data_IF_728944572480
#
_entry.id   IF_728944572480
#
_cell.length_a   1.000
_cell.length_b   1.000
_cell.length_c   1.000
_cell.angle_alpha   90.00
_cell.angle_beta   90.00
_cell.angle_gamma   90.00
#
_symmetry.space_group_name_H-M   'P 1'
#
loop_
_entity.id
_entity.type
_entity.pdbx_description
1 polymer ?
#
# COMPACT_ATOMS: atom_id res chain seq x y z
N UNK A 1 21.08 -2.99 16.58
CA UNK A 1 21.38 -2.14 15.58
C UNK A 1 21.46 -2.36 14.06
N UNK A 2 22.33 -3.40 13.98
CA UNK A 2 22.96 -3.43 12.55
C UNK A 2 22.20 -4.77 12.31
N UNK A 3 21.54 -5.62 12.95
CA UNK A 3 21.04 -6.47 12.68
C UNK A 3 19.32 -5.71 12.86
N UNK A 4 18.79 -4.93 13.26
CA UNK A 4 17.78 -4.33 13.00
C UNK A 4 17.88 -3.55 11.63
N UNK A 5 18.58 -3.04 10.83
CA UNK A 5 18.99 -2.49 9.65
C UNK A 5 19.04 -3.27 8.86
N UNK A 6 19.83 -4.93 8.75
CA UNK A 6 19.45 -5.80 7.69
C UNK A 6 18.13 -5.94 7.88
N UNK A 7 17.53 -6.43 8.84
CA UNK A 7 16.12 -7.40 8.94
C UNK A 7 15.30 -5.97 8.14
N UNK A 8 15.12 -4.44 8.81
CA UNK A 8 14.66 -3.53 8.12
C UNK A 8 15.26 -3.15 6.17
N UNK A 9 15.96 -3.23 6.35
CA UNK A 9 16.17 -3.23 4.99
C UNK A 9 16.23 -4.47 3.65
N UNK A 10 15.65 -5.76 4.59
CA UNK A 10 15.18 -7.10 3.59
C UNK A 10 13.69 -6.82 3.27
N UNK A 11 12.56 -6.40 4.71
CA UNK A 11 11.33 -5.91 4.59
C UNK A 11 10.67 -5.12 3.50
N UNK A 12 11.99 -3.57 3.85
CA UNK A 12 11.37 -2.44 3.30
C UNK A 12 12.07 -3.03 1.33
N UNK A 13 12.93 -4.21 1.17
CA UNK A 13 12.89 -4.38 -0.34
C UNK A 13 12.00 -5.42 -0.60
N UNK A 14 11.55 -6.92 0.10
CA UNK A 14 10.21 -6.86 0.34
C UNK A 14 8.85 -6.70 -0.41
N UNK A 15 8.94 -5.74 0.67
CA UNK A 15 6.94 -5.15 0.64
C UNK A 15 7.33 -4.14 -0.56
N UNK A 16 8.25 -3.49 -0.46
CA UNK A 16 8.29 -2.67 -2.02
C UNK A 16 8.13 -3.45 -3.37
N UNK A 17 8.75 -4.64 -3.31
CA UNK A 17 8.79 -5.71 -4.85
C UNK A 17 7.22 -6.08 -4.99
N UNK A 18 6.75 -6.14 -3.46
CA UNK A 18 5.72 -6.59 -3.31
C UNK A 18 4.52 -5.97 -3.86
N UNK A 19 4.58 -4.52 -2.97
CA UNK A 19 3.90 -3.46 -3.69
C UNK A 19 3.86 -3.09 -5.27
N UNK A 20 5.00 -2.81 -5.83
CA UNK A 20 5.23 -3.12 -7.35
C UNK A 20 4.52 -3.83 -7.95
N UNK A 21 4.74 -4.94 -7.80
CA UNK A 21 3.85 -6.47 -8.27
C UNK A 21 2.59 -6.19 -8.39
N UNK A 22 1.83 -5.69 -7.24
CA UNK A 22 0.67 -5.48 -6.63
C UNK A 22 0.15 -4.10 -7.52
N UNK A 23 0.69 -3.37 -7.84
CA UNK A 23 0.11 -1.96 -8.84
C UNK A 23 0.10 -2.37 -10.13
N UNK A 24 1.31 -3.82 -10.22
CA UNK A 24 1.50 -3.98 -11.92
C UNK A 24 0.14 -4.64 -12.04
N UNK A 25 -0.33 -5.53 -11.02
CA UNK A 25 -1.29 -6.26 -11.60
C UNK A 25 -2.61 -5.88 -11.39
N UNK A 26 -2.53 -4.53 -10.93
CA UNK A 26 -3.98 -4.29 -10.32
C UNK A 26 -3.92 -3.16 -12.41
N UNK A 27 -3.19 -2.37 -12.58
CA UNK A 27 -2.69 -1.81 -13.49
C UNK A 27 -3.10 -2.98 -14.90
N UNK A 28 -2.73 -3.56 -15.16
CA UNK A 28 -3.08 -4.57 -16.10
C UNK A 28 -3.87 -5.21 -15.98
N UNK A 29 -4.88 -5.76 -14.72
CA UNK A 29 -6.16 -6.16 -14.58
C UNK A 29 -6.99 -5.07 -15.59
N UNK A 30 -6.87 -3.83 -15.12
CA UNK A 30 -8.14 -3.06 -15.57
C UNK A 30 -7.69 -2.48 -16.92
N UNK A 31 -6.27 -2.67 -17.53
CA UNK A 31 -6.16 -2.33 -18.89
C UNK A 31 -6.45 -3.66 -19.73
N UNK A 32 -6.48 -4.65 -19.06
CA UNK A 32 -7.78 -5.58 -19.70
C UNK A 32 -9.22 -5.68 -19.36
N UNK A 33 -9.51 -4.94 -18.74
CA UNK A 33 -10.54 -4.74 -18.92
C UNK A 33 -11.55 -3.46 -19.91
N UNK A 34 -10.55 -2.38 -19.72
CA UNK A 34 -10.93 -1.40 -20.71
C UNK A 34 -10.67 -1.80 -22.53
N UNK A 35 -9.78 -2.67 -22.69
CA UNK A 35 -9.75 -3.16 -24.01
C UNK A 35 -11.04 -4.31 -24.37
N UNK A 36 -11.90 -5.26 -23.38
CA UNK A 36 -12.78 -5.74 -23.25
C UNK A 36 -14.20 -4.90 -23.44
N UNK A 37 -14.16 -3.79 -22.77
CA UNK A 37 -15.64 -2.43 -23.09
C UNK A 37 -15.04 -1.88 -24.52
N UNK A 38 -15.42 -2.66 -25.22
CA UNK A 38 -14.93 -1.49 -26.84
C UNK A 38 -15.59 -0.43 -27.03
N UNK A 39 -15.89 0.36 -25.59
CA UNK A 39 -17.09 1.31 -25.41
C UNK A 39 -16.18 2.83 -25.15
N UNK A 40 -16.73 4.03 -26.16
CA UNK A 40 -15.61 4.93 -25.71
C UNK A 40 -15.62 5.55 -24.53
N UNK A 41 -14.56 5.74 -24.30
CA UNK A 41 -14.33 7.40 -23.11
C UNK A 41 -15.47 7.17 -22.19
N UNK A 42 -15.37 6.26 -21.31
CA UNK A 42 -16.50 6.43 -20.40
C UNK A 42 -16.51 7.71 -19.39
N UNK A 43 -17.36 8.67 -19.22
CA UNK A 43 -17.47 9.57 -18.26
C UNK A 43 -16.74 9.21 -16.75
N UNK A 44 -16.14 10.32 -16.22
CA UNK A 44 -15.51 9.91 -14.64
C UNK A 44 -16.59 9.53 -13.93
N UNK A 45 -18.05 9.69 -14.09
CA UNK A 45 -19.24 9.60 -13.53
C UNK A 45 -20.19 8.81 -13.80
N UNK A 46 -19.87 7.74 -14.77
CA UNK A 46 -20.08 6.90 -15.28
C UNK A 46 -20.27 5.64 -14.23
N UNK A 47 -21.51 4.52 -13.74
CA UNK A 47 -21.56 3.76 -12.45
C UNK A 47 -19.89 2.61 -13.22
N UNK A 48 -19.36 2.44 -14.05
CA UNK A 48 -18.17 1.55 -14.99
C UNK A 48 -16.97 2.22 -14.07
N UNK A 49 -17.01 3.59 -14.27
CA UNK A 49 -15.71 4.25 -13.40
C UNK A 49 -15.55 4.30 -11.90
N UNK A 50 -16.80 3.90 -11.25
CA UNK A 50 -17.09 4.35 -9.92
C UNK A 50 -16.46 2.32 -9.48
N UNK A 51 -17.19 1.84 -10.09
CA UNK A 51 -16.88 0.42 -10.01
C UNK A 51 -15.72 0.08 -9.72
N UNK A 52 -14.76 1.09 -11.01
CA UNK A 52 -12.72 0.55 -11.21
C UNK A 52 -12.64 1.25 -9.85
N UNK A 53 -13.13 2.22 -9.65
CA UNK A 53 -12.63 3.07 -8.80
C UNK A 53 -12.47 2.34 -7.09
N UNK A 54 -14.22 1.70 -6.99
CA UNK A 54 -13.84 1.02 -5.59
C UNK A 54 -13.05 -0.50 -5.91
N UNK A 55 -13.10 -0.76 -6.78
CA UNK A 55 -12.04 -2.23 -7.38
C UNK A 55 -10.49 -2.35 -7.27
N UNK A 56 -10.11 -0.83 -7.50
CA UNK A 56 -8.87 -0.40 -7.35
C UNK A 56 -8.39 0.30 -5.76
N UNK A 57 -9.42 0.66 -5.58
CA UNK A 57 -9.21 1.45 -3.68
C UNK A 57 -8.92 -0.05 -2.49
N UNK A 58 -10.15 -0.65 -3.63
CA UNK A 58 -10.21 -2.33 -2.50
C UNK A 58 -9.24 -3.10 -2.47
N UNK A 59 -8.55 -3.31 -3.77
CA UNK A 59 -7.05 -4.10 -4.34
C UNK A 59 -5.78 -3.42 -3.53
N UNK A 60 -6.32 -1.62 -3.55
CA UNK A 60 -4.62 -1.39 -2.54
C UNK A 60 -5.01 -1.92 -0.96
N UNK A 61 -6.22 -1.44 -0.58
CA UNK A 61 -6.26 -2.13 0.80
C UNK A 61 -5.76 -3.20 0.92
N UNK A 62 -6.18 -4.08 0.35
CA UNK A 62 -6.19 -5.65 0.26
C UNK A 62 -4.28 -6.08 0.46
N UNK A 63 -3.56 -5.02 -0.50
CA UNK A 63 -2.16 -4.70 -0.68
C UNK A 63 -1.44 -4.03 0.44
N UNK A 64 -1.91 -3.32 1.06
CA UNK A 64 -1.12 -2.86 2.10
C UNK A 64 -1.39 -3.57 3.27
N UNK A 65 -2.63 -4.33 3.40
CA UNK A 65 -3.19 -5.41 4.54
C UNK A 65 -1.76 -6.07 4.55
N UNK A 66 -1.60 -7.20 3.45
CA UNK A 66 -0.60 -7.64 3.36
C UNK A 66 1.05 -7.23 3.75
N UNK A 67 1.35 -6.17 3.35
CA UNK A 67 2.81 -5.76 3.91
C UNK A 67 2.05 -5.17 5.56
N UNK A 68 1.26 -4.87 6.06
CA UNK A 68 1.19 -5.17 7.41
C UNK A 68 1.41 -6.10 8.21
N UNK A 69 0.43 -6.94 7.86
CA UNK A 69 0.79 -8.42 8.34
C UNK A 69 2.03 -8.95 7.71
N UNK A 70 2.72 -8.57 7.37
CA UNK A 70 4.25 -9.11 7.14
C UNK A 70 5.24 -8.63 7.98
N UNK A 71 5.16 -7.20 8.43
CA UNK A 71 6.00 -6.18 9.50
C UNK A 71 5.46 -7.09 10.95
N UNK A 72 3.85 -7.41 11.45
CA UNK A 72 2.99 -8.16 12.07
C UNK A 72 3.85 -9.32 12.67
N UNK A 73 3.88 -10.38 11.43
CA UNK A 73 4.32 -11.43 11.40
C UNK A 73 5.87 -11.57 11.83
N UNK A 74 6.49 -10.64 11.19
CA UNK A 74 8.05 -10.33 11.36
C UNK A 74 8.43 -10.35 13.32
N UNK A 75 7.60 -9.24 13.51
CA UNK A 75 7.81 -8.90 14.73
C UNK A 75 7.53 -9.59 16.08
N UNK A 76 6.17 -10.03 15.69
CA UNK A 76 6.18 -12.02 16.74
C UNK A 76 7.30 -13.37 16.84
N UNK A 77 7.65 -13.14 15.40
CA UNK A 77 8.95 -14.10 14.92
C UNK A 77 9.80 -13.79 15.66
N UNK A 78 10.40 -12.27 15.62
CA UNK A 78 11.64 -12.17 16.61
C UNK A 78 11.32 -11.70 17.83
N UNK A 79 10.66 -11.76 18.55
CA UNK A 79 10.00 -11.82 19.73
C UNK A 79 10.16 -9.97 19.98
N UNK A 80 10.01 -9.19 18.94
CA UNK A 80 10.03 -7.89 19.21
C UNK A 80 7.98 -7.72 19.83
N UNK A 81 7.22 -7.90 19.62
CA UNK A 81 6.02 -8.01 20.42
C UNK A 81 5.72 -9.71 20.66
N UNK A 82 4.91 -9.80 22.07
CA UNK A 82 4.40 -10.88 21.90
C UNK A 82 3.25 -11.65 21.43
N UNK A 83 2.14 -10.68 21.56
CA UNK A 83 0.90 -10.82 21.33
C UNK A 83 0.60 -10.47 20.26
N UNK A 84 -0.06 -11.32 19.30
CA UNK A 84 -0.02 -11.25 17.67
C UNK A 84 -1.19 -10.06 17.16
N UNK A 85 -2.25 -9.69 17.96
CA UNK A 85 -2.78 -8.89 17.78
C UNK A 85 -2.45 -7.20 18.40
N UNK A 86 -1.90 -7.32 19.03
CA UNK A 86 -0.36 -6.20 19.43
C UNK A 86 0.39 -5.70 18.39
N UNK A 87 1.12 -7.09 17.80
CA UNK A 87 2.04 -6.63 16.49
C UNK A 87 1.37 -6.31 14.84
N UNK A 88 -0.23 -6.60 14.99
CA UNK A 88 -0.62 -6.19 13.70
C UNK A 88 -1.32 -4.74 13.92
N UNK A 89 -2.08 -4.39 15.10
CA UNK A 89 -1.90 -3.19 15.54
C UNK A 89 -0.52 -2.27 15.43
N UNK A 90 0.15 -2.54 16.05
CA UNK A 90 1.43 -1.60 16.37
C UNK A 90 1.89 -1.48 14.98
N UNK A 91 1.89 -2.60 13.81
CA UNK A 91 2.69 -2.28 12.50
C UNK A 91 1.35 -1.61 11.58
N UNK A 92 0.20 -1.60 12.48
CA UNK A 92 -1.00 -0.68 11.29
C UNK A 92 -0.68 0.64 11.20
N UNK A 93 -0.32 1.27 12.64
CA UNK A 93 -0.27 2.48 13.80
C UNK A 93 1.21 2.96 12.91
N UNK A 94 2.26 2.07 12.61
CA UNK A 94 4.03 2.67 12.23
C UNK A 94 3.47 2.82 10.53
N UNK A 95 2.89 1.78 10.16
CA UNK A 95 2.76 1.82 8.58
C UNK A 95 1.83 2.94 7.99
N UNK A 96 0.93 3.07 8.49
CA UNK A 96 0.22 4.13 8.11
C UNK A 96 0.59 5.65 8.62
N UNK A 97 2.14 5.65 9.69
CA UNK A 97 2.28 6.77 10.01
C UNK A 97 1.61 7.65 11.39
N UNK A 98 0.62 7.37 11.82
CA UNK A 98 -0.31 7.39 12.86
C UNK A 98 0.52 7.86 14.18
N UNK A 99 1.76 7.30 14.66
CA UNK A 99 2.67 7.20 15.59
C UNK A 99 1.96 6.46 17.01
N UNK A 100 2.68 6.01 17.31
CA UNK A 100 2.31 5.47 18.69
C UNK A 100 2.94 5.94 20.24
N UNK A 101 2.01 5.61 20.95
CA UNK A 101 2.20 6.11 22.23
C UNK A 101 2.16 4.78 23.33
N UNK A 102 3.81 4.68 24.04
CA UNK A 102 3.84 3.68 24.63
C UNK A 102 4.09 2.18 24.50
N UNK A 103 5.11 1.66 25.00
CA UNK A 103 5.91 0.06 25.76
C UNK A 103 5.57 -0.68 25.02
N UNK A 104 4.66 -1.25 23.96
CA UNK A 104 4.33 -3.00 23.37
C UNK A 104 5.76 -3.19 23.03
N UNK A 105 6.88 -2.90 22.30
CA UNK A 105 7.52 -3.26 21.13
C UNK A 105 9.00 -2.88 22.08
N UNK A 106 9.86 -4.11 21.96
CA UNK A 106 11.50 -4.51 23.13
C UNK A 106 11.96 -3.51 22.37
N UNK A 107 13.02 -2.55 23.07
CA UNK A 107 13.63 -1.45 22.90
C UNK A 107 14.51 -1.42 21.87
N UNK A 108 15.35 -2.67 21.51
CA UNK A 108 16.17 -3.35 20.78
C UNK A 108 15.45 -3.39 19.22
N UNK A 109 14.64 -3.27 18.92
CA UNK A 109 13.13 -3.16 17.80
C UNK A 109 12.70 -1.92 17.05
N UNK A 110 13.04 -0.81 18.19
CA UNK A 110 12.35 0.50 17.82
C UNK A 110 12.90 1.10 16.92
N UNK A 111 13.90 1.08 16.47
CA UNK A 111 14.54 1.47 14.60
C UNK A 111 13.81 0.89 13.57
N UNK A 112 13.27 -0.68 13.91
CA UNK A 112 12.68 -1.33 12.85
C UNK A 112 11.04 -0.81 12.60
N UNK A 113 10.59 -0.17 13.71
CA UNK A 113 9.26 0.24 13.75
C UNK A 113 9.43 1.43 13.13
N UNK A 114 10.72 2.64 13.53
CA UNK A 114 10.59 3.69 12.75
C UNK A 114 10.76 3.87 11.47
N UNK A 115 11.68 2.42 10.95
CA UNK A 115 11.77 2.33 9.48
C UNK A 115 10.34 1.90 8.41
N UNK A 116 9.19 1.32 9.32
CA UNK A 116 8.38 0.49 8.58
C UNK A 116 7.54 1.80 8.49
N UNK A 117 7.38 2.53 9.36
CA UNK A 117 7.13 4.34 9.02
C UNK A 117 6.76 4.95 8.14
N UNK A 118 8.14 5.23 7.69
CA UNK A 118 8.66 5.82 6.62
C UNK A 118 8.21 4.98 5.44
N UNK A 119 8.79 3.49 5.71
CA UNK A 119 8.57 2.22 4.07
C UNK A 119 6.65 2.64 3.96
N UNK A 120 5.95 2.44 4.99
CA UNK A 120 4.42 2.43 4.40
C UNK A 120 4.22 3.95 4.07
N UNK A 121 4.69 4.90 4.84
CA UNK A 121 4.20 6.01 4.39
C UNK A 121 4.49 6.40 2.63
N UNK A 122 5.60 6.32 2.64
CA UNK A 122 6.23 6.22 0.50
C UNK A 122 4.98 4.84 0.11
N UNK A 123 5.04 4.16 0.72
CA UNK A 123 4.33 2.82 -0.15
C UNK A 123 2.72 3.64 -0.26
N UNK A 124 1.98 3.94 0.88
CA UNK A 124 0.96 4.68 0.56
C UNK A 124 0.64 5.85 -0.24
N UNK A 125 2.15 6.74 -0.11
CA UNK A 125 2.17 7.90 -1.24
C UNK A 125 2.24 7.45 -2.72
N UNK A 126 2.86 6.22 -3.38
CA UNK A 126 2.77 5.30 -4.34
C UNK A 126 1.12 4.46 -4.74
N UNK A 127 0.85 4.83 -3.87
CA UNK A 127 -1.15 4.00 -3.75
C UNK A 127 -1.70 5.26 -4.42
N UNK A 128 -1.79 6.41 -3.82
CA UNK A 128 -2.19 7.58 -3.88
C UNK A 128 -1.82 8.33 -5.94
N UNK A 129 -0.56 8.36 -5.73
CA UNK A 129 -0.21 8.29 -7.16
C UNK A 129 -0.54 7.35 -8.29
N UNK A 130 -0.72 6.31 -7.82
CA UNK A 130 -1.24 5.25 -8.87
C UNK A 130 -2.74 5.59 -8.99
N UNK A 131 -3.69 5.47 -8.06
CA UNK A 131 -4.77 5.90 -7.69
C UNK A 131 -5.65 6.81 -8.96
N UNK A 132 -4.76 7.88 -8.68
CA UNK A 132 -4.92 9.70 -9.11
C UNK A 132 -4.40 9.62 -10.87
N UNK A 133 -3.58 8.32 -11.03
CA UNK A 133 -2.99 8.15 -12.39
C UNK A 133 -4.19 7.31 -13.15
N UNK A 134 -5.00 6.47 -12.31
CA UNK A 134 -6.08 5.45 -12.61
C UNK A 134 -7.45 6.52 -13.19
N UNK A 135 -7.47 7.43 -12.29
CA UNK A 135 -9.15 8.21 -11.77
C UNK A 135 -8.83 9.56 -13.55
N UNK A 136 -7.51 9.83 -13.69
CA UNK A 136 -7.70 10.64 -14.67
C UNK A 136 -7.28 10.16 -16.24
N UNK A 137 -7.36 8.83 -16.40
CA UNK A 137 -7.51 8.25 -17.59
C UNK A 137 -8.90 8.30 -18.02
N UNK A 138 -10.25 8.54 -17.15
CA UNK A 138 -11.34 8.57 -17.09
C UNK A 138 -11.71 9.93 -17.60
N UNK A 139 -10.77 11.05 -17.25
CA UNK A 139 -11.08 12.65 -17.32
C UNK A 139 -11.43 13.08 -19.10
N UNK A 140 -12.06 13.41 -19.46
CA UNK A 140 -12.21 13.65 -21.15
C UNK A 140 -11.05 14.18 -21.30
N UNK A 141 -10.19 14.25 -22.21
CA UNK A 141 -9.25 15.31 -22.76
C UNK A 141 -10.32 16.44 -23.07
N UNK A 142 -9.96 17.78 -22.63
CA UNK A 142 -10.50 18.91 -23.12
C UNK A 142 -9.88 19.19 -24.42
N UNK A 143 -10.34 19.14 -25.52
CA UNK A 143 -10.00 19.93 -26.85
C UNK A 143 -10.47 21.10 -27.08
N UNK A 144 -9.06 21.78 -26.55
CA UNK A 144 -8.81 23.72 -26.59
C UNK A 144 -8.88 23.36 -28.83
N UNK A 145 -10.10 23.66 -28.96
CA UNK A 145 -10.27 24.79 -30.11
C UNK A 145 -10.30 25.94 -29.99
N UNK A 146 -8.93 26.04 -30.29
CA UNK A 146 -8.54 27.50 -31.39
C UNK A 146 -9.07 27.58 -32.57
#
# INVERSE_FOLDING_TARGET
>A
MLAELAIATVMVLLTVMIHGAGLLALGHAMALRDRRSNEARASPLSSEGAIVAVVAALGLVVLHGVEIWLYAFLYRAIGAIAVLRDAVYFSTIAYGSIGFSDAVMAPEWKLLGAIEGINGSMLLGWSVAFFVTLMTRFIPARHHNG
#
